data_IF_820142415606
#
_entry.id   IF_820142415606
#
_cell.length_a   1.000
_cell.length_b   1.000
_cell.length_c   1.000
_cell.angle_alpha   90.00
_cell.angle_beta   90.00
_cell.angle_gamma   90.00
#
_symmetry.space_group_name_H-M   'P 1'
#
loop_
_entity.id
_entity.type
_entity.pdbx_description
1 polymer ?
#
# COMPACT_ATOMS: atom_id res chain seq x y z
N UNK A 1 -8.87 -1.32 -23.56
CA UNK A 1 -8.04 -2.71 -23.01
C UNK A 1 -6.35 -2.66 -22.93
N UNK A 2 -5.37 -2.42 -23.54
CA UNK A 2 -3.87 -2.15 -23.24
C UNK A 2 -3.94 -1.30 -22.34
N UNK A 3 -4.52 -0.55 -22.11
CA UNK A 3 -3.89 0.81 -21.06
C UNK A 3 -4.37 0.66 -19.61
N UNK A 4 -5.68 -0.51 -19.26
CA UNK A 4 -5.93 -1.00 -18.06
C UNK A 4 -4.84 -1.45 -17.78
N UNK A 5 -4.22 -2.62 -18.33
CA UNK A 5 -3.04 -3.39 -18.43
C UNK A 5 -1.80 -2.77 -17.97
N UNK A 6 -1.87 -1.56 -18.77
CA UNK A 6 -0.55 -1.01 -18.23
C UNK A 6 -0.69 -0.41 -16.84
N UNK A 7 -1.87 0.48 -16.66
CA UNK A 7 -2.11 0.96 -15.68
C UNK A 7 -1.42 0.21 -14.16
N UNK A 8 -2.08 -1.03 -14.32
CA UNK A 8 -2.52 -1.70 -12.99
C UNK A 8 -0.22 -2.19 -13.18
N UNK A 9 0.20 -2.99 -13.96
CA UNK A 9 1.37 -3.10 -14.25
C UNK A 9 2.28 -2.02 -13.36
N UNK A 10 2.04 -0.75 -13.89
CA UNK A 10 2.54 0.27 -13.34
C UNK A 10 2.24 0.37 -11.35
N UNK A 11 1.06 0.44 -10.95
CA UNK A 11 0.63 0.49 -10.07
C UNK A 11 1.72 -0.90 -9.40
N UNK A 12 1.73 -2.10 -9.41
CA UNK A 12 2.42 -3.42 -8.82
C UNK A 12 3.79 -2.81 -8.91
N UNK A 13 4.41 -2.39 -10.13
CA UNK A 13 5.73 -1.81 -9.70
C UNK A 13 6.19 -1.10 -8.64
N UNK A 14 5.08 0.74 -8.68
CA UNK A 14 5.29 1.37 -7.83
C UNK A 14 5.16 0.93 -6.11
N UNK A 15 3.98 -0.31 -6.20
CA UNK A 15 3.97 -1.30 -5.10
C UNK A 15 5.10 -1.70 -4.34
N UNK A 16 6.10 -2.21 -5.11
CA UNK A 16 7.32 -2.92 -5.00
C UNK A 16 8.06 -1.67 -4.41
N UNK A 17 8.79 -0.43 -5.16
CA UNK A 17 9.01 0.65 -4.81
C UNK A 17 8.24 1.22 -3.40
N UNK A 18 6.99 1.25 -2.86
CA UNK A 18 6.87 1.99 -1.91
C UNK A 18 7.07 1.11 -0.52
N UNK A 19 6.81 -0.35 -0.93
CA UNK A 19 7.49 -1.49 0.05
C UNK A 19 8.80 -1.06 0.83
N UNK A 20 9.91 -0.97 -0.46
CA UNK A 20 11.15 -1.25 -0.39
C UNK A 20 11.53 0.02 0.57
N UNK A 21 10.96 1.50 -0.16
CA UNK A 21 10.97 2.69 0.42
C UNK A 21 10.37 2.60 2.21
N UNK A 22 9.20 1.74 2.20
CA UNK A 22 8.72 1.79 3.61
C UNK A 22 9.33 1.31 4.87
N UNK A 23 10.49 -0.09 3.91
CA UNK A 23 11.09 -0.86 4.34
C UNK A 23 12.51 -0.01 5.21
N UNK A 24 13.16 0.58 4.13
CA UNK A 24 14.47 1.71 4.52
C UNK A 24 13.84 2.39 5.57
N UNK A 25 12.46 2.96 5.43
CA UNK A 25 12.09 3.83 6.65
C UNK A 25 11.98 3.42 8.07
N UNK A 26 11.59 2.09 8.33
CA UNK A 26 11.20 1.14 9.04
C UNK A 26 12.28 0.67 9.44
N UNK A 27 13.38 0.62 8.68
CA UNK A 27 14.55 0.28 9.39
C UNK A 27 15.28 0.69 10.73
N UNK A 28 15.43 1.50 11.45
CA UNK A 28 16.13 2.34 12.60
C UNK A 28 14.83 1.61 13.83
N UNK A 29 13.53 1.37 13.17
CA UNK A 29 12.46 1.02 14.66
C UNK A 29 13.01 -0.49 14.73
N UNK A 30 13.82 -1.15 13.89
CA UNK A 30 14.44 -2.19 13.85
C UNK A 30 15.58 -2.73 14.59
N UNK A 31 16.23 -1.77 14.54
CA UNK A 31 17.84 -1.80 15.51
C UNK A 31 17.74 -1.03 16.91
N UNK A 32 16.56 -0.07 17.32
CA UNK A 32 16.18 0.43 18.37
C UNK A 32 14.53 0.80 18.26
N UNK A 33 14.09 -0.64 18.84
CA UNK A 33 12.91 -0.57 19.30
C UNK A 33 12.45 0.08 20.27
N UNK A 34 11.66 1.63 19.94
CA UNK A 34 10.96 2.11 20.59
C UNK A 34 9.47 1.66 21.46
N UNK A 35 9.33 1.84 22.85
CA UNK A 35 8.37 0.90 23.44
C UNK A 35 6.72 1.31 22.35
N UNK A 36 6.58 2.12 21.87
CA UNK A 36 5.41 2.31 20.89
C UNK A 36 5.02 1.46 20.09
N UNK A 37 6.36 1.37 19.28
CA UNK A 37 6.14 1.02 18.18
C UNK A 37 6.11 -0.90 18.12
N UNK A 38 5.63 -1.85 17.37
CA UNK A 38 5.52 -2.87 16.93
C UNK A 38 6.44 -3.26 16.15
N UNK A 39 8.03 -3.54 15.96
CA UNK A 39 8.48 -3.89 14.91
C UNK A 39 8.08 -5.08 13.90
N UNK A 40 7.78 -6.39 14.73
CA UNK A 40 7.09 -7.35 14.15
C UNK A 40 5.94 -7.36 13.76
N UNK A 41 5.49 -6.51 13.88
CA UNK A 41 3.86 -6.58 13.20
C UNK A 41 4.20 -5.50 11.83
N UNK A 42 5.22 -4.43 11.73
CA UNK A 42 5.43 -3.75 10.42
C UNK A 42 6.00 -4.89 9.97
N UNK A 43 7.12 -5.74 9.86
CA UNK A 43 7.37 -6.51 9.08
C UNK A 43 6.40 -7.63 8.69
N UNK A 44 5.66 -8.35 9.35
CA UNK A 44 4.58 -8.95 9.00
C UNK A 44 3.68 -8.60 7.88
N UNK A 45 3.17 -7.45 8.25
CA UNK A 45 2.45 -6.50 7.24
C UNK A 45 3.36 -6.15 6.09
N UNK A 46 5.02 -5.98 5.67
CA UNK A 46 5.35 -5.50 4.58
C UNK A 46 5.35 -7.38 4.16
N UNK A 47 5.49 -8.21 4.74
CA UNK A 47 5.19 -9.28 4.37
C UNK A 47 4.36 -9.79 3.52
N UNK A 48 2.80 -9.16 4.20
CA UNK A 48 1.78 -9.71 3.45
C UNK A 48 1.40 -8.80 2.42
N UNK A 49 2.16 -7.60 2.41
CA UNK A 49 2.06 -6.43 1.27
C UNK A 49 2.65 -7.37 -0.07
N UNK A 50 3.63 -7.51 0.27
CA UNK A 50 4.82 -8.46 -0.73
C UNK A 50 3.98 -9.73 -1.22
N UNK A 51 3.28 -10.05 -0.82
CA UNK A 51 2.60 -11.69 -0.86
C UNK A 51 1.49 -11.41 -1.76
N UNK A 52 0.95 -10.66 -1.23
CA UNK A 52 -0.35 -10.39 -2.23
C UNK A 52 0.07 -9.37 -3.80
N UNK A 53 0.88 -8.52 -3.88
CA UNK A 53 1.48 -7.90 -4.57
C UNK A 53 2.31 -8.90 -5.48
N UNK A 54 2.85 -9.72 -5.79
CA UNK A 54 2.94 -10.96 -6.00
C UNK A 54 1.73 -12.01 -7.04
N UNK A 55 0.94 -12.06 -5.84
CA UNK A 55 -0.54 -12.78 -6.31
C UNK A 55 -1.05 -11.97 -7.24
N UNK A 56 -1.12 -10.46 -6.92
CA UNK A 56 -1.54 -9.93 -8.54
C UNK A 56 -0.73 -9.79 -9.54
N UNK A 57 0.32 -9.71 -9.42
CA UNK A 57 0.94 -9.90 -10.81
C UNK A 57 1.44 -11.03 -11.52
N UNK A 58 1.15 -12.54 -10.52
CA UNK A 58 0.80 -13.42 -11.38
C UNK A 58 -0.81 -13.62 -12.10
N UNK A 59 -1.32 -12.88 -11.43
CA UNK A 59 -3.11 -13.08 -11.47
C UNK A 59 -2.67 -12.23 -13.44
N UNK A 60 -2.32 -10.93 -13.43
CA UNK A 60 -1.90 -10.29 -14.61
C UNK A 60 -1.44 -10.75 -15.34
N UNK A 61 -0.11 -11.53 -15.18
CA UNK A 61 0.80 -11.99 -16.20
C UNK A 61 -0.03 -13.33 -17.01
N UNK A 62 -0.31 -13.85 -16.16
CA UNK A 62 -1.54 -14.97 -16.93
C UNK A 62 -2.90 -14.55 -17.11
N UNK A 63 -3.08 -13.35 -17.61
CA UNK A 63 -4.30 -12.44 -18.35
C UNK A 63 -5.69 -12.40 -17.65
N UNK A 64 -5.16 -13.01 -16.06
CA UNK A 64 -6.44 -12.70 -15.41
C UNK A 64 -7.74 -11.24 -14.91
N UNK A 65 -7.95 -11.08 -15.25
CA UNK A 65 -8.57 -9.37 -15.23
C UNK A 65 -10.45 -9.41 -14.38
N UNK A 66 -10.48 -10.21 -12.78
CA UNK A 66 -11.75 -9.77 -12.49
C UNK A 66 -12.00 -8.18 -12.72
N UNK A 67 -13.26 -8.13 -12.72
CA UNK A 67 -13.45 -6.37 -12.95
C UNK A 67 -13.46 -5.85 -11.37
N UNK A 68 -13.48 -6.91 -10.25
CA UNK A 68 -13.31 -6.58 -8.86
C UNK A 68 -11.91 -6.27 -8.49
N UNK A 69 -11.52 -6.86 -8.82
CA UNK A 69 -9.47 -6.93 -8.54
C UNK A 69 -8.83 -5.02 -8.42
N UNK A 70 -9.45 -4.02 -9.12
CA UNK A 70 -9.00 -2.95 -8.77
C UNK A 70 -9.73 -2.29 -7.49
N UNK A 71 -10.57 -2.46 -7.04
CA UNK A 71 -11.71 -2.32 -5.89
C UNK A 71 -11.21 -2.93 -4.71
N UNK A 72 -10.98 -4.35 -4.88
CA UNK A 72 -10.08 -5.02 -3.59
C UNK A 72 -8.75 -4.61 -3.36
N UNK A 73 -7.91 -4.15 -4.21
CA UNK A 73 -6.41 -4.11 -3.84
C UNK A 73 -6.43 -2.22 -3.36
N UNK A 74 -7.18 -1.66 -4.00
CA UNK A 74 -7.31 -0.03 -3.08
C UNK A 74 -7.68 -0.55 -2.04
N UNK A 75 -9.01 -1.26 -1.26
CA UNK A 75 -9.33 -1.51 -0.32
C UNK A 75 -8.16 -1.92 1.10
N UNK A 76 -7.25 -3.33 0.33
CA UNK A 76 -6.21 -3.98 0.60
C UNK A 76 -5.21 -2.79 1.39
N UNK A 77 -4.64 -1.79 0.38
CA UNK A 77 -3.70 -0.74 0.14
C UNK A 77 -4.08 0.27 1.09
N UNK A 78 -5.46 0.63 1.57
CA UNK A 78 -5.72 1.11 2.49
C UNK A 78 -5.95 0.82 4.07
N UNK A 79 -6.22 -0.62 4.12
CA UNK A 79 -5.83 -1.22 5.31
C UNK A 79 -4.49 -1.94 5.70
N UNK A 80 -3.60 -1.71 5.22
CA UNK A 80 -2.29 -1.43 4.85
C UNK A 80 -2.04 -0.30 5.38
N UNK A 81 -1.67 0.53 5.02
CA UNK A 81 -1.45 2.01 5.30
C UNK A 81 -2.22 2.09 7.27
N UNK A 82 -3.26 1.70 7.30
CA UNK A 82 -4.00 1.73 8.64
C UNK A 82 -3.35 1.38 9.51
N UNK A 83 -3.10 -0.10 9.15
CA UNK A 83 -2.49 -1.03 9.91
C UNK A 83 -1.01 -0.67 10.22
N UNK A 84 0.04 -0.19 9.18
CA UNK A 84 1.32 0.55 9.35
C UNK A 84 1.21 1.50 10.28
N UNK A 85 0.31 2.33 10.14
CA UNK A 85 -0.12 3.67 11.00
C UNK A 85 0.13 3.19 12.65
N UNK A 86 -0.85 2.23 12.71
CA UNK A 86 -1.04 2.17 13.76
C UNK A 86 0.42 1.14 14.63
N UNK A 87 0.94 0.20 13.88
CA UNK A 87 2.00 -0.37 14.50
C UNK A 87 3.31 0.61 14.72
N UNK A 88 3.53 1.71 13.70
CA UNK A 88 4.71 2.39 13.91
C UNK A 88 4.60 3.60 14.79
N UNK A 89 3.78 3.42 16.27
CA UNK A 89 3.55 4.78 16.80
C UNK A 89 2.87 6.24 16.54
N UNK A 90 1.94 5.97 16.23
CA UNK A 90 0.87 7.41 15.10
C UNK A 90 1.82 8.11 14.47
N UNK A 91 0.96 8.95 14.15
CA UNK A 91 0.76 10.35 12.58
C UNK A 91 2.18 10.76 13.11
N UNK A 92 3.14 11.11 13.71
CA UNK A 92 4.73 11.23 13.70
C UNK A 92 5.48 10.68 12.80
N UNK A 93 5.25 9.42 12.77
CA UNK A 93 6.16 8.46 11.77
C UNK A 93 6.30 9.02 10.92
N UNK A 94 7.72 8.87 9.76
CA UNK A 94 7.75 9.12 8.58
C UNK A 94 7.28 8.11 7.24
N UNK A 95 6.43 7.20 8.31
CA UNK A 95 5.68 6.20 7.61
C UNK A 95 4.70 7.27 6.71
N UNK A 96 3.85 8.31 7.28
CA UNK A 96 2.67 8.82 7.06
C UNK A 96 2.42 8.77 5.25
N UNK A 97 4.10 9.07 5.05
CA UNK A 97 4.40 8.73 2.86
C UNK A 97 3.33 7.58 2.61
N UNK A 98 3.72 6.77 3.04
CA UNK A 98 2.99 5.45 2.88
C UNK A 98 1.34 5.53 2.17
N UNK A 99 0.59 7.13 3.13
CA UNK A 99 -0.57 6.85 2.41
C UNK A 99 -0.79 7.78 0.99
N UNK A 100 0.17 8.04 0.10
CA UNK A 100 0.17 8.46 -0.71
C UNK A 100 -0.22 7.86 -1.58
N UNK A 101 0.28 6.17 -1.75
CA UNK A 101 0.15 4.95 -2.48
C UNK A 101 -1.38 4.85 -2.46
N UNK A 102 -2.25 4.32 -1.66
CA UNK A 102 -3.94 4.36 -1.87
C UNK A 102 -4.47 5.33 -2.86
N UNK A 103 -4.25 6.94 -2.17
CA UNK A 103 -4.11 8.24 -2.47
C UNK A 103 -4.05 8.09 -4.39
N UNK A 104 -3.00 7.85 -4.52
CA UNK A 104 -2.74 7.97 -6.02
C UNK A 104 -3.39 6.22 -6.99
N UNK A 105 -3.36 5.33 -6.05
CA UNK A 105 -4.00 4.49 -7.23
C UNK A 105 -5.52 4.35 -7.21
N UNK A 106 -6.26 5.13 -6.21
CA UNK A 106 -7.44 5.77 -6.29
C UNK A 106 -7.39 6.99 -7.44
N UNK A 107 -6.77 8.44 -7.11
CA UNK A 107 -6.73 9.11 -8.55
C UNK A 107 -6.89 8.48 -9.87
N UNK A 108 -5.66 7.22 -10.25
CA UNK A 108 -5.28 6.90 -11.45
C UNK A 108 -6.68 5.75 -11.65
N UNK A 109 -7.19 5.42 -10.55
CA UNK A 109 -8.43 4.25 -11.38
C UNK A 109 -9.66 4.52 -11.25
N UNK A 110 -10.24 5.57 -10.49
CA UNK A 110 -11.40 5.86 -10.29
C UNK A 110 -11.63 7.81 -10.17
N UNK A 111 -10.56 8.41 -10.36
CA UNK A 111 -10.61 9.76 -10.63
C UNK A 111 -10.62 10.21 -9.04
N UNK A 112 -10.87 11.59 -9.42
CA UNK A 112 -10.35 12.49 -8.36
C UNK A 112 -11.14 12.67 -7.05
N UNK A 113 -12.22 12.23 -7.16
CA UNK A 113 -13.59 12.38 -6.22
C UNK A 113 -13.03 11.22 -5.43
N UNK A 114 -13.16 10.12 -5.77
CA UNK A 114 -12.31 8.82 -5.37
C UNK A 114 -11.05 8.97 -4.51
N UNK A 115 -10.39 9.69 -5.16
CA UNK A 115 -8.83 10.28 -4.29
C UNK A 115 -9.18 10.92 -2.88
N UNK A 116 -10.00 11.95 -3.08
CA UNK A 116 -10.40 13.01 -1.91
C UNK A 116 -11.19 11.49 -0.83
N UNK A 117 -11.98 10.78 -1.21
CA UNK A 117 -12.93 9.92 -0.35
C UNK A 117 -11.83 9.06 0.59
N UNK A 118 -10.36 8.80 -0.69
CA UNK A 118 -9.18 8.55 0.18
C UNK A 118 -8.63 9.06 1.07
N UNK A 119 -8.04 9.94 0.73
CA UNK A 119 -7.49 10.95 1.63
C UNK A 119 -8.10 10.86 3.16
N UNK A 120 -9.34 11.09 2.82
CA UNK A 120 -10.26 11.66 3.88
C UNK A 120 -10.28 10.26 4.89
N UNK A 121 -10.32 9.37 4.20
CA UNK A 121 -10.73 7.78 5.14
C UNK A 121 -8.96 7.76 5.76
N UNK A 122 -8.31 7.83 5.25
CA UNK A 122 -6.95 7.85 6.11
C UNK A 122 -6.32 9.11 7.16
N UNK A 123 -6.85 9.89 7.11
CA UNK A 123 -6.95 11.06 8.05
C UNK A 123 -8.00 11.42 8.91
N UNK A 124 -9.22 10.57 9.00
CA UNK A 124 -9.99 11.04 10.27
C UNK A 124 -9.70 9.72 11.17
#
# INVERSE_FOLDING_TARGET
MKTVIQVDWLLSNLRWLVLVAVGIVAAPQFLAPSGDSSPLLVIVLLGTAAAYNLAIMLLLAIGLWPRALPAITLMLDCLLVIAVFQASGRTTSPLVWMGLFPIITAALRFGWVTSVAVAAVLVA
#
